data_IF_732846618197
#
_entry.id   IF_732846618197
#
_cell.length_a   1.000
_cell.length_b   1.000
_cell.length_c   1.000
_cell.angle_alpha   90.00
_cell.angle_beta   90.00
_cell.angle_gamma   90.00
#
_symmetry.space_group_name_H-M   'P 1'
#
loop_
_entity.id
_entity.type
_entity.pdbx_description
1 polymer ?
#
# COMPACT_ATOMS: atom_id res chain seq x y z
N UNK A 1 44.41 9.65 -45.30
CA UNK A 1 42.95 10.19 -46.19
C UNK A 1 42.43 9.04 -46.77
N UNK A 2 41.20 8.73 -46.16
CA UNK A 2 40.91 7.14 -46.70
C UNK A 2 39.88 7.85 -47.81
N UNK A 3 40.13 7.31 -48.71
CA UNK A 3 39.86 7.79 -50.32
C UNK A 3 38.16 7.81 -50.60
N UNK A 4 37.70 7.83 -51.73
CA UNK A 4 36.15 7.91 -51.68
C UNK A 4 35.23 6.33 -51.57
N UNK A 5 36.33 4.91 -51.15
CA UNK A 5 36.16 3.95 -50.78
C UNK A 5 35.53 4.04 -49.55
N UNK A 6 35.55 4.83 -48.34
CA UNK A 6 34.86 5.01 -47.19
C UNK A 6 33.97 5.70 -47.08
N UNK A 7 33.52 6.80 -48.07
CA UNK A 7 32.51 7.32 -47.83
C UNK A 7 31.40 6.35 -49.17
N UNK A 8 31.57 5.67 -49.63
CA UNK A 8 30.76 4.60 -50.03
C UNK A 8 30.15 3.65 -49.01
N UNK A 9 31.06 2.75 -47.66
CA UNK A 9 30.80 2.18 -47.24
C UNK A 9 30.36 3.06 -46.00
N UNK A 10 30.21 4.65 -45.66
CA UNK A 10 29.07 4.95 -44.71
C UNK A 10 28.23 5.46 -45.23
N UNK A 11 27.65 5.40 -46.85
CA UNK A 11 27.21 5.49 -47.60
C UNK A 11 25.78 4.08 -47.54
N UNK A 12 26.46 3.50 -47.51
CA UNK A 12 25.88 1.91 -47.69
C UNK A 12 25.02 1.71 -46.12
N UNK A 13 25.71 1.73 -45.31
CA UNK A 13 25.40 2.10 -43.66
C UNK A 13 24.46 2.53 -43.40
N UNK A 14 24.22 3.94 -43.83
CA UNK A 14 23.27 5.23 -43.21
C UNK A 14 22.07 4.74 -44.50
N UNK A 15 22.12 4.11 -45.41
CA UNK A 15 20.93 3.50 -46.24
C UNK A 15 20.15 1.72 -45.03
N UNK A 16 21.72 0.80 -45.37
CA UNK A 16 21.12 -0.12 -44.67
C UNK A 16 21.04 -0.39 -43.46
N UNK A 17 21.34 0.55 -42.55
CA UNK A 17 21.06 0.58 -40.69
C UNK A 17 19.59 1.08 -40.87
N UNK A 18 19.15 1.76 -41.05
CA UNK A 18 17.84 2.19 -40.77
C UNK A 18 16.62 1.08 -41.48
N UNK A 19 16.89 0.54 -42.96
CA UNK A 19 16.38 -0.69 -43.65
C UNK A 19 16.64 -1.69 -42.63
N UNK A 20 17.39 -2.11 -42.62
CA UNK A 20 17.59 -3.39 -41.66
C UNK A 20 16.55 -3.05 -40.36
N UNK A 21 16.61 -2.27 -39.88
CA UNK A 21 16.30 -1.92 -38.71
C UNK A 21 14.35 -2.28 -38.89
N UNK A 22 14.47 -1.04 -39.92
CA UNK A 22 12.97 -0.89 -40.31
C UNK A 22 12.41 -2.61 -40.91
N UNK A 23 13.40 -3.50 -41.58
CA UNK A 23 12.58 -4.98 -42.08
C UNK A 23 12.35 -5.32 -40.05
N UNK A 24 13.46 -5.37 -40.14
CA UNK A 24 13.65 -6.41 -38.76
C UNK A 24 12.54 -6.05 -37.69
N UNK A 25 12.22 -5.02 -37.63
CA UNK A 25 10.82 -4.26 -36.60
C UNK A 25 9.72 -3.98 -37.20
N UNK A 26 9.63 -3.97 -38.17
CA UNK A 26 8.49 -3.56 -38.79
C UNK A 26 7.64 -5.11 -39.49
N UNK A 27 8.32 -6.18 -39.30
CA UNK A 27 7.08 -7.48 -38.85
C UNK A 27 5.97 -7.26 -38.49
N UNK A 28 4.99 -7.26 -38.65
CA UNK A 28 3.70 -7.23 -38.06
C UNK A 28 3.40 -8.64 -37.07
N UNK A 29 4.33 -9.42 -36.87
CA UNK A 29 4.16 -10.41 -36.18
C UNK A 29 5.37 -10.24 -35.08
N UNK A 30 6.22 -9.20 -35.28
CA UNK A 30 7.35 -8.93 -34.12
C UNK A 30 7.00 -8.28 -33.05
N UNK A 31 5.50 -7.19 -33.76
CA UNK A 31 4.75 -6.24 -32.99
C UNK A 31 3.98 -6.91 -31.90
N UNK A 32 3.17 -7.60 -32.54
CA UNK A 32 2.27 -8.75 -32.16
C UNK A 32 2.76 -9.26 -30.70
N UNK A 33 3.90 -10.17 -30.62
CA UNK A 33 4.43 -10.55 -30.21
C UNK A 33 5.38 -9.82 -28.85
N UNK A 34 5.98 -8.80 -29.58
CA UNK A 34 6.54 -8.39 -28.48
C UNK A 34 6.00 -7.16 -27.94
N UNK A 35 5.34 -6.26 -28.51
CA UNK A 35 5.25 -5.13 -28.30
C UNK A 35 3.00 -5.30 -27.38
N UNK A 36 2.18 -5.80 -27.98
CA UNK A 36 1.01 -6.25 -27.16
C UNK A 36 1.05 -6.54 -25.79
N UNK A 37 1.62 -7.80 -25.27
CA UNK A 37 1.66 -8.33 -24.22
C UNK A 37 2.32 -7.62 -23.33
N UNK A 38 3.27 -6.39 -23.64
CA UNK A 38 3.76 -5.30 -22.69
C UNK A 38 2.59 -4.30 -22.33
N UNK A 39 2.06 -4.21 -23.74
CA UNK A 39 0.79 -3.01 -23.60
C UNK A 39 0.00 -3.60 -22.58
N UNK A 40 -0.55 -4.84 -22.70
CA UNK A 40 -1.66 -5.08 -21.68
C UNK A 40 -1.28 -5.53 -20.31
N UNK A 41 0.28 -5.52 -19.76
CA UNK A 41 0.60 -4.91 -18.50
C UNK A 41 0.41 -4.11 -17.77
N UNK A 42 0.91 -2.50 -18.54
CA UNK A 42 1.06 -1.79 -18.02
C UNK A 42 -0.69 -1.07 -18.29
N UNK A 43 -1.58 -1.77 -19.25
CA UNK A 43 -3.00 -0.98 -19.12
C UNK A 43 -3.79 -1.54 -18.82
N UNK A 44 -4.59 -1.60 -17.56
CA UNK A 44 -5.54 -2.44 -17.27
C UNK A 44 -6.68 -3.25 -18.26
N UNK A 45 -7.15 -3.81 -18.75
CA UNK A 45 -7.40 -4.93 -19.61
C UNK A 45 -9.05 -4.21 -19.47
N UNK A 46 -9.64 -3.83 -20.71
CA UNK A 46 -11.32 -3.36 -20.94
C UNK A 46 -12.13 -3.48 -20.26
N UNK A 47 -11.78 -5.26 -20.29
CA UNK A 47 -13.43 -5.78 -19.03
C UNK A 47 -12.85 -5.87 -17.97
N UNK A 48 -11.90 -5.17 -17.43
CA UNK A 48 -11.79 -4.57 -16.45
C UNK A 48 -12.55 -3.46 -15.81
N UNK A 49 -12.64 -2.52 -16.97
CA UNK A 49 -12.72 -1.33 -16.99
C UNK A 49 -14.16 -1.43 -16.48
N UNK A 50 -14.57 -0.16 -15.51
CA UNK A 50 -15.96 0.10 -15.12
C UNK A 50 -16.59 0.57 -16.80
N UNK A 51 -18.38 -0.22 -16.77
CA UNK A 51 -18.50 0.37 -18.78
C UNK A 51 -19.58 1.30 -17.89
N UNK A 52 -19.42 2.45 -17.99
CA UNK A 52 -21.07 3.06 -17.90
C UNK A 52 -22.27 3.01 -19.10
N UNK A 53 -23.04 2.77 -18.19
CA UNK A 53 -24.20 1.83 -18.91
C UNK A 53 -24.73 3.39 -19.77
N UNK A 54 -25.07 2.77 -21.37
CA UNK A 54 -25.04 3.62 -22.02
C UNK A 54 -26.59 3.89 -23.06
N UNK A 55 -27.06 2.38 -22.48
CA UNK A 55 -29.00 2.28 -22.52
C UNK A 55 -29.31 2.72 -21.64
N UNK A 56 -30.64 2.90 -21.49
CA UNK A 56 -32.29 3.36 -20.90
C UNK A 56 -32.18 1.89 -20.02
N UNK A 57 -31.85 1.20 -20.30
CA UNK A 57 -32.06 -0.69 -20.04
C UNK A 57 -31.08 -0.68 -19.22
N UNK A 58 -29.57 -0.65 -19.68
CA UNK A 58 -28.89 -0.50 -18.48
C UNK A 58 -28.11 0.03 -17.36
N UNK A 59 -29.41 1.32 -17.85
CA UNK A 59 -29.36 2.35 -16.44
C UNK A 59 -30.26 1.67 -15.31
N UNK A 60 -31.34 1.47 -16.03
CA UNK A 60 -32.32 0.71 -14.95
C UNK A 60 -31.58 -0.68 -13.92
N UNK A 61 -31.01 -1.56 -14.77
CA UNK A 61 -29.83 -3.02 -14.03
C UNK A 61 -29.04 -2.23 -13.14
N UNK A 62 -27.96 -1.12 -13.89
CA UNK A 62 -27.29 -0.71 -12.33
C UNK A 62 -27.93 0.11 -11.60
N UNK A 63 -28.86 1.02 -11.62
CA UNK A 63 -29.65 1.13 -10.64
C UNK A 63 -30.20 0.67 -9.50
N UNK A 64 -30.76 -0.73 -9.72
CA UNK A 64 -31.10 -1.74 -9.36
C UNK A 64 -30.23 -2.59 -8.74
N UNK A 65 -28.75 -3.03 -8.87
CA UNK A 65 -27.71 -3.64 -8.55
C UNK A 65 -26.96 -2.12 -7.63
N UNK A 66 -27.07 -0.84 -7.98
CA UNK A 66 -26.78 0.23 -6.97
C UNK A 66 -27.43 0.03 -5.23
N UNK A 67 -28.90 -0.46 -5.85
CA UNK A 67 -29.88 -0.26 -4.46
C UNK A 67 -29.82 -1.41 -3.57
N UNK A 68 -29.63 -2.64 -4.61
CA UNK A 68 -28.90 -4.02 -3.78
C UNK A 68 -27.87 -3.85 -2.55
N UNK A 69 -26.81 -3.31 -3.34
CA UNK A 69 -25.23 -2.68 -2.73
C UNK A 69 -25.75 -2.22 -1.30
N UNK A 70 -26.67 -0.92 -1.29
CA UNK A 70 -26.96 -0.10 -0.15
C UNK A 70 -27.40 -0.94 0.44
N UNK A 71 -28.87 -1.74 -0.08
CA UNK A 71 -29.36 -2.27 1.19
C UNK A 71 -28.55 -3.48 2.16
N UNK A 72 -27.81 -4.57 1.34
CA UNK A 72 -27.13 -5.03 1.77
C UNK A 72 -25.80 -4.24 2.96
N UNK A 73 -25.11 -3.49 2.46
CA UNK A 73 -24.28 -2.57 3.47
C UNK A 73 -24.87 -1.87 4.67
N UNK A 74 -26.35 -1.41 4.50
CA UNK A 74 -27.16 -1.62 5.96
C UNK A 74 -27.37 -2.51 6.44
N UNK A 75 -27.56 -3.62 5.82
CA UNK A 75 -27.78 -4.87 6.96
C UNK A 75 -26.52 -5.34 7.49
N UNK A 76 -25.39 -5.46 6.69
CA UNK A 76 -24.16 -6.04 7.38
C UNK A 76 -24.05 -4.86 8.73
N UNK A 77 -23.79 -3.78 8.87
CA UNK A 77 -24.03 -2.56 9.50
C UNK A 77 -24.69 -2.75 10.51
N UNK A 78 -26.10 -3.13 10.56
CA UNK A 78 -27.52 -3.30 11.51
C UNK A 78 -26.76 -4.92 12.41
N UNK A 79 -25.67 -5.50 11.71
CA UNK A 79 -25.91 -7.14 12.26
C UNK A 79 -24.25 -7.14 13.07
N UNK A 80 -23.75 -6.37 12.75
CA UNK A 80 -22.56 -5.54 13.45
C UNK A 80 -22.56 -5.15 14.75
N UNK A 81 -23.91 -4.44 14.58
CA UNK A 81 -23.80 -3.64 15.61
C UNK A 81 -24.75 -4.51 16.70
N UNK A 82 -25.82 -5.46 16.36
CA UNK A 82 -26.06 -6.43 16.73
C UNK A 82 -25.37 -7.47 17.39
N UNK A 83 -24.36 -7.57 16.66
CA UNK A 83 -22.99 -8.47 17.46
C UNK A 83 -22.34 -7.81 18.49
N UNK A 84 -22.27 -6.57 18.37
CA UNK A 84 -21.12 -5.94 19.38
C UNK A 84 -22.84 -5.64 20.97
N UNK A 85 -24.18 -5.76 20.33
CA UNK A 85 -24.89 -5.58 21.75
C UNK A 85 -25.21 -7.00 22.30
N UNK A 86 -24.87 -8.20 21.81
CA UNK A 86 -24.87 -9.65 21.87
C UNK A 86 -23.51 -10.16 22.71
N UNK A 87 -22.73 -9.25 22.34
CA UNK A 87 -21.47 -10.08 23.31
C UNK A 87 -21.76 -9.84 24.56
N UNK A 88 -21.67 -11.02 25.81
CA UNK A 88 -21.82 -10.18 27.24
C UNK A 88 -20.40 -9.36 27.34
N UNK A 89 -20.78 -8.54 28.25
CA UNK A 89 -19.62 -7.76 29.09
C UNK A 89 -18.75 -8.55 30.00
N UNK A 90 -17.94 -8.92 28.71
CA UNK A 90 -16.59 -9.39 29.02
C UNK A 90 -15.75 -8.15 29.39
N UNK A 91 -15.78 -7.63 31.06
CA UNK A 91 -15.03 -7.23 31.93
C UNK A 91 -14.05 -6.76 30.89
N UNK A 92 -13.57 -5.29 30.69
CA UNK A 92 -12.49 -4.61 30.54
C UNK A 92 -11.56 -5.24 31.57
N UNK A 93 -9.99 -5.59 30.94
CA UNK A 93 -9.04 -6.38 31.88
C UNK A 93 -8.36 -4.88 32.22
N UNK A 94 -8.48 -4.00 32.39
CA UNK A 94 -8.00 -2.72 32.52
C UNK A 94 -7.92 -2.42 34.54
N UNK A 95 -9.50 -2.77 34.93
CA UNK A 95 -9.86 -2.20 36.24
C UNK A 95 -8.89 -3.34 37.01
N UNK A 96 -8.95 -5.03 37.18
CA UNK A 96 -8.34 -5.57 37.96
C UNK A 96 -6.82 -5.37 37.99
N UNK A 97 -5.69 -4.77 36.80
CA UNK A 97 -4.95 -4.44 37.36
C UNK A 97 -4.37 -3.52 38.19
N UNK A 98 -5.06 -2.74 38.72
CA UNK A 98 -5.66 -1.00 39.30
C UNK A 98 -4.98 -1.95 40.76
N UNK A 99 -6.72 -2.67 40.95
CA UNK A 99 -6.64 -3.61 42.00
C UNK A 99 -5.35 -4.20 42.84
N UNK A 100 -4.57 -4.92 41.91
CA UNK A 100 -3.28 -5.69 42.51
C UNK A 100 -2.05 -4.80 42.69
N UNK A 101 -2.14 -3.78 41.91
CA UNK A 101 -0.63 -2.60 42.18
C UNK A 101 -0.91 -1.77 43.20
N UNK A 102 -2.35 -1.41 43.96
CA UNK A 102 -2.37 -0.71 45.27
C UNK A 102 -1.98 -1.32 46.58
N UNK A 103 -2.34 -2.75 45.82
CA UNK A 103 -2.15 -4.04 47.32
C UNK A 103 -0.68 -4.12 47.22
N UNK A 104 -0.17 -4.09 46.05
CA UNK A 104 1.54 -4.71 45.95
C UNK A 104 2.22 -3.50 46.65
N UNK A 105 1.71 -1.87 46.25
CA UNK A 105 2.36 -0.78 47.11
C UNK A 105 2.36 -0.94 48.71
N UNK A 106 1.73 -1.22 48.96
CA UNK A 106 1.37 -1.46 50.71
C UNK A 106 2.38 -2.59 51.46
N UNK A 107 2.58 -3.82 51.02
CA UNK A 107 3.55 -4.67 51.02
C UNK A 107 4.93 -3.93 50.82
N UNK A 108 5.44 -3.29 50.08
CA UNK A 108 6.78 -2.42 50.03
C UNK A 108 7.49 -1.28 51.23
N UNK A 109 6.18 -0.97 51.68
CA UNK A 109 6.23 0.04 52.82
C UNK A 109 6.93 -0.48 53.80
N UNK A 110 6.47 -1.52 54.04
CA UNK A 110 7.14 -2.65 55.60
C UNK A 110 8.12 -3.40 55.74
N UNK A 111 9.11 -3.48 54.38
CA UNK A 111 10.48 -4.20 53.72
C UNK A 111 11.45 -2.60 53.83
N UNK A 112 11.18 -1.96 53.67
CA UNK A 112 12.41 -0.85 53.48
C UNK A 112 12.90 -0.29 54.49
N UNK A 113 12.34 -0.24 56.22
CA UNK A 113 12.58 -0.16 57.09
C UNK A 113 13.77 -0.97 57.72
N UNK A 114 13.78 -2.27 57.18
CA UNK A 114 15.11 -3.15 57.57
C UNK A 114 16.89 -2.99 56.66
N UNK A 115 16.61 -2.12 55.51
CA UNK A 115 18.13 -2.05 54.56
C UNK A 115 18.18 -0.47 54.37
N UNK A 116 18.49 -0.16 55.47
CA UNK A 116 19.33 1.35 55.59
C UNK A 116 20.41 1.17 56.31
N UNK A 117 21.50 -0.23 55.65
CA UNK A 117 22.61 0.14 55.81
C UNK A 117 23.43 -1.13 55.20
N UNK A 118 24.27 -0.50 53.92
CA UNK A 118 25.81 -1.37 53.39
C UNK A 118 25.47 -0.92 52.02
N UNK A 119 26.78 -0.83 51.21
CA UNK A 119 27.67 -0.57 50.16
C UNK A 119 27.75 0.51 49.18
N UNK A 120 28.14 1.08 48.99
CA UNK A 120 29.12 2.64 48.31
C UNK A 120 29.60 1.52 46.96
N UNK A 121 28.97 2.24 45.62
CA UNK A 121 30.43 2.40 44.45
C UNK A 121 30.29 1.81 43.06
N UNK A 122 30.42 2.78 42.05
CA UNK A 122 30.88 2.44 40.65
C UNK A 122 29.76 1.78 39.90
N UNK A 123 30.24 2.01 38.52
CA UNK A 123 30.53 2.82 37.65
C UNK A 123 29.73 2.45 36.24
N UNK A 124 30.29 3.42 35.27
CA UNK A 124 30.01 2.98 33.94
C UNK A 124 28.77 2.68 33.19
N UNK A 125 28.66 3.99 32.00
CA UNK A 125 28.49 3.57 30.70
C UNK A 125 27.18 3.01 29.75
N UNK A 126 26.31 4.06 29.49
CA UNK A 126 26.32 4.20 27.71
C UNK A 126 25.30 3.11 27.31
N UNK A 127 23.92 3.88 26.91
CA UNK A 127 23.11 3.04 25.52
C UNK A 127 22.79 4.99 24.81
N UNK A 128 22.95 4.65 23.40
CA UNK A 128 22.53 5.47 22.40
C UNK A 128 21.18 5.77 22.19
N UNK A 129 20.25 6.74 22.43
CA UNK A 129 18.75 7.15 21.97
C UNK A 129 19.25 7.28 20.08
N UNK A 130 18.02 6.40 19.69
CA UNK A 130 17.62 6.50 18.18
C UNK A 130 16.24 5.97 18.11
N UNK A 131 15.90 7.04 17.95
CA UNK A 131 14.13 7.46 17.24
C UNK A 131 13.66 6.17 16.20
N UNK A 132 11.95 5.76 16.28
CA UNK A 132 12.11 5.53 15.30
C UNK A 132 10.82 6.85 14.61
N UNK A 133 11.24 7.43 13.68
CA UNK A 133 10.45 8.38 13.27
C UNK A 133 9.23 8.18 12.34
N UNK A 134 8.26 8.12 12.68
CA UNK A 134 6.90 7.29 11.91
C UNK A 134 6.46 8.82 11.25
N UNK A 135 5.63 8.56 10.12
CA UNK A 135 4.77 9.22 9.14
C UNK A 135 4.97 10.86 8.72
N UNK A 136 4.61 11.27 7.41
CA UNK A 136 3.39 11.77 6.77
C UNK A 136 3.95 11.99 5.63
N UNK A 137 3.21 11.14 4.51
CA UNK A 137 3.06 11.45 3.01
C UNK A 137 1.80 12.68 3.18
N UNK A 138 2.40 14.01 2.33
CA UNK A 138 1.17 15.25 2.38
C UNK A 138 1.40 15.10 0.61
N UNK A 139 0.00 14.46 0.26
CA UNK A 139 -0.61 14.81 -1.23
C UNK A 139 -1.11 16.05 -1.40
N UNK A 140 -0.19 17.14 -1.84
CA UNK A 140 -0.56 18.72 -1.79
C UNK A 140 -1.52 18.18 -3.26
N UNK A 141 -2.74 18.39 -3.13
CA UNK A 141 -3.99 18.75 -4.16
C UNK A 141 -4.45 20.01 -4.09
N UNK A 142 -3.68 20.90 -5.08
CA UNK A 142 -4.70 22.30 -5.04
C UNK A 142 -3.37 22.84 -6.19
N UNK A 143 -4.75 23.24 -7.47
CA UNK A 143 -4.60 24.59 -8.63
C UNK A 143 -4.60 23.65 -9.60
N UNK A 144 -6.08 23.72 -9.83
CA UNK A 144 -6.26 24.19 -11.33
C UNK A 144 -7.81 25.21 -11.42
N UNK A 145 -7.96 26.35 -11.08
CA UNK A 145 -8.66 27.38 -11.57
C UNK A 145 -8.31 27.37 -13.49
#
# INVERSE_FOLDING_TARGET
MAGPNLELFKFGLYLFFPLAVMVHYGDPEWYHRHVLPIRDQFWPKEESLYRPPRNSEDVKSALEEMKAKRLAKRQARIEQEQQQHQAPSSQSPLSAHFESQAQAAQHQHQQQSDLSSTSSSSSSSGIVSRLPQSSFGSTDSKRLV
#
